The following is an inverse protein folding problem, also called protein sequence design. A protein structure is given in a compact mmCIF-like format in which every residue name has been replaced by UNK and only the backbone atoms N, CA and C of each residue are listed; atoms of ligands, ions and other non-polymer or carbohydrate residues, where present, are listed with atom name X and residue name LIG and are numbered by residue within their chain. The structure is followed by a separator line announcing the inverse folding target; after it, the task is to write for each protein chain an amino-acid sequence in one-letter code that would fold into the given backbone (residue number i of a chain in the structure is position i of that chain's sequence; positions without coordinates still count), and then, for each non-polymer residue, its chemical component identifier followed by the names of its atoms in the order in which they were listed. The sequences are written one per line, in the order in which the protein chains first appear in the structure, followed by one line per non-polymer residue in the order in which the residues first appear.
data_IF_015851174804
#
_entry.id   IF_015851174804
#
_cell.length_a   1.000
_cell.length_b   1.000
_cell.length_c   1.000
_cell.angle_alpha   90.00
_cell.angle_beta   90.00
_cell.angle_gamma   90.00
#
_symmetry.space_group_name_H-M   'P 1'
#
loop_
_entity.id
_entity.type
_entity.pdbx_description
1 polymer ?
#
# COMPACT_ATOMS: atom_id res chain seq x y z
N UNK A 1 15.00 -10.60 5.39
CA UNK A 1 13.99 -9.81 6.24
C UNK A 1 12.81 -10.41 6.67
N UNK A 2 12.08 -9.36 7.48
CA UNK A 2 10.60 -10.13 8.18
C UNK A 2 10.06 -10.58 7.18
N UNK A 3 9.49 -11.63 7.17
CA UNK A 3 8.30 -11.94 5.99
C UNK A 3 6.82 -11.97 6.87
N UNK A 4 6.00 -11.13 6.59
CA UNK A 4 4.62 -11.72 6.76
C UNK A 4 4.20 -12.85 6.51
N UNK A 5 3.34 -13.46 7.17
CA UNK A 5 2.42 -14.93 6.98
C UNK A 5 0.88 -14.30 7.18
N UNK A 6 0.07 -14.77 6.33
CA UNK A 6 0.20 -15.09 4.73
C UNK A 6 0.63 -14.43 4.05
N UNK A 7 1.88 -14.20 3.63
CA UNK A 7 2.05 -13.24 2.68
C UNK A 7 2.33 -13.86 1.04
N UNK A 8 0.91 -13.46 0.66
CA UNK A 8 0.76 -13.89 -0.32
C UNK A 8 0.58 -12.35 -1.14
N UNK A 9 1.42 -12.33 -2.65
CA UNK A 9 1.56 -11.29 -3.35
C UNK A 9 -0.15 -10.83 -4.09
N UNK A 10 -1.01 -11.91 -4.19
CA UNK A 10 -2.02 -12.25 -4.68
C UNK A 10 -3.31 -11.00 -4.04
N UNK A 11 -2.84 -11.30 -2.43
CA UNK A 11 -3.72 -10.50 -1.16
C UNK A 11 -3.29 -9.53 -0.37
N UNK A 12 -1.83 -8.57 -1.04
CA UNK A 12 -1.46 -7.67 -0.58
C UNK A 12 -1.39 -6.47 -2.02
N UNK A 13 -1.54 -5.54 -1.52
CA UNK A 13 -1.13 -4.36 -2.24
C UNK A 13 -0.96 -2.93 -1.71
N UNK A 14 0.74 -2.85 -1.86
CA UNK A 14 1.42 -2.59 -1.08
C UNK A 14 1.71 -1.03 -2.16
N UNK A 15 1.45 0.76 -1.07
CA UNK A 15 1.26 1.77 -1.94
C UNK A 15 2.92 2.43 -1.24
N UNK A 16 3.49 2.84 -1.97
CA UNK A 16 4.43 3.62 -1.54
C UNK A 16 5.31 4.41 -2.86
N UNK A 17 5.25 5.95 -2.76
CA UNK A 17 5.98 6.85 -3.79
C UNK A 17 7.30 6.90 -3.96
N UNK A 18 8.13 7.34 -4.97
CA UNK A 18 9.27 7.62 -4.84
C UNK A 18 9.80 8.63 -4.04
N UNK A 19 9.29 9.39 -4.09
CA UNK A 19 9.11 10.74 -2.90
C UNK A 19 9.55 10.23 -1.71
N UNK A 20 8.90 9.36 -1.03
CA UNK A 20 8.78 8.39 0.18
C UNK A 20 10.40 8.42 1.23
N UNK A 21 10.80 8.93 1.81
CA UNK A 21 12.31 8.27 2.54
C UNK A 21 12.01 7.42 3.57
N UNK A 22 11.09 6.97 4.00
CA UNK A 22 10.74 5.42 4.52
C UNK A 22 10.72 4.24 4.19
N UNK A 23 10.06 4.23 3.03
CA UNK A 23 9.56 2.90 2.06
C UNK A 23 10.28 2.61 1.12
N UNK A 24 10.94 4.03 0.51
CA UNK A 24 11.52 4.36 -0.83
C UNK A 24 12.69 5.49 -0.74
N UNK A 25 13.64 5.68 -1.45
CA UNK A 25 14.55 6.65 -1.47
C UNK A 25 14.43 8.20 -1.76
N UNK A 26 13.28 8.64 -1.26
CA UNK A 26 12.92 9.79 -1.54
C UNK A 26 13.29 10.63 -0.31
N UNK A 27 12.62 12.20 -0.70
CA UNK A 27 13.30 13.35 0.70
C UNK A 27 11.96 14.17 1.29
N UNK A 28 10.76 13.77 0.57
CA UNK A 28 9.41 14.34 1.42
C UNK A 28 8.65 13.13 2.17
N UNK A 29 9.25 13.46 3.53
CA UNK A 29 8.49 12.92 4.25
C UNK A 29 6.78 13.30 4.72
N UNK A 30 6.44 14.23 3.93
CA UNK A 30 4.74 14.85 3.49
C UNK A 30 4.01 13.29 3.15
N UNK A 31 4.76 13.20 1.76
CA UNK A 31 4.52 11.77 1.35
C UNK A 31 3.85 10.45 2.43
N UNK A 32 4.61 10.62 3.20
CA UNK A 32 4.08 9.26 4.33
C UNK A 32 2.52 9.65 4.66
N UNK A 33 2.55 10.93 5.14
CA UNK A 33 0.86 11.25 5.64
C UNK A 33 -0.44 11.02 4.45
N UNK A 34 -0.23 11.11 3.21
CA UNK A 34 -0.84 11.38 2.17
C UNK A 34 -1.38 9.61 1.52
N UNK A 35 -0.80 9.30 2.06
CA UNK A 35 -1.17 7.37 1.34
C UNK A 35 -3.04 7.39 1.28
N UNK A 36 -3.41 7.82 1.96
CA UNK A 36 -4.87 7.51 2.80
C UNK A 36 -6.05 8.52 1.86
N UNK A 37 -5.37 9.74 1.34
CA UNK A 37 -5.72 10.56 0.70
C UNK A 37 -5.66 10.22 -0.97
N UNK A 38 -4.51 9.57 -1.63
CA UNK A 38 -3.70 9.49 -2.74
C UNK A 38 -4.45 7.94 -2.95
N UNK A 39 -4.34 7.14 -1.98
CA UNK A 39 -4.85 5.63 -2.09
C UNK A 39 -5.87 5.33 -1.77
N UNK A 40 -6.77 5.41 -0.87
CA UNK A 40 -7.76 5.13 -0.11
C UNK A 40 -8.49 4.96 -0.77
N UNK A 41 -9.70 4.82 -2.12
CA UNK A 41 -10.49 4.84 -2.73
C UNK A 41 -9.97 3.39 -3.76
N UNK A 42 -8.18 3.22 -4.31
CA UNK A 42 -7.47 2.34 -4.84
C UNK A 42 -7.62 1.22 -3.94
N UNK A 43 -7.51 1.54 -2.43
CA UNK A 43 -7.41 0.31 -1.36
C UNK A 43 -8.32 -0.52 -1.38
N UNK A 44 -9.73 0.48 -1.14
CA UNK A 44 -11.04 -0.03 -0.51
C UNK A 44 -11.12 -1.04 -1.75
N UNK A 45 -11.16 -0.21 -3.42
CA UNK A 45 -11.21 -1.37 -4.14
C UNK A 45 -10.60 -2.39 -3.66
N UNK A 46 -9.72 -2.79 -3.80
CA UNK A 46 -8.90 -3.43 -4.10
C UNK A 46 -8.94 -4.86 -2.98
N UNK A 47 -9.64 -4.33 -1.65
CA UNK A 47 -10.19 -5.13 -0.99
C UNK A 47 -11.57 -5.89 -1.33
N UNK A 48 -12.68 -5.03 -1.45
CA UNK A 48 -13.90 -5.31 -2.00
C UNK A 48 -13.79 -6.46 -3.51
N UNK A 49 -13.26 -6.64 -3.92
CA UNK A 49 -12.69 -7.19 -5.37
C UNK A 49 -11.96 -8.41 -4.60
N UNK A 50 -11.24 -8.79 -3.76
CA UNK A 50 -10.96 -9.74 -3.10
C UNK A 50 -12.24 -10.45 -2.26
N UNK A 51 -12.87 -9.88 -1.30
CA UNK A 51 -13.96 -10.18 -0.86
C UNK A 51 -15.19 -10.31 -1.86
N UNK A 52 -15.65 -9.77 -2.34
CA UNK A 52 -16.69 -10.30 -3.27
C UNK A 52 -16.28 -11.91 -4.54
N UNK A 53 -14.96 -11.35 -4.85
CA UNK A 53 -14.53 -13.23 -4.88
C UNK A 53 -14.57 -14.02 -4.54
N UNK A 54 -14.71 -14.14 -3.40
CA UNK A 54 -14.50 -15.07 -2.60
C UNK A 54 -15.97 -16.47 -2.32
#
# INVERSE_FOLDING_TARGET
GFQCSPASPSIIQSYCDSTHPYCCNGNDANSHQQYVNKYGQQALAFVKKLVDAA
#
